data_IF_620137732615
#
_entry.id   IF_620137732615
#
_cell.length_a   1.000
_cell.length_b   1.000
_cell.length_c   1.000
_cell.angle_alpha   90.00
_cell.angle_beta   90.00
_cell.angle_gamma   90.00
#
_symmetry.space_group_name_H-M   'P 1'
#
loop_
_entity.id
_entity.type
_entity.pdbx_description
1 polymer ?
#
# COMPACT_ATOMS: atom_id res chain seq x y z
N UNK A 1 -10.53 33.07 -7.53
CA UNK A 1 -10.94 32.41 -5.86
C UNK A 1 -11.11 30.79 -6.92
N UNK A 2 -10.68 29.78 -7.01
CA UNK A 2 -11.23 28.67 -7.68
C UNK A 2 -12.16 27.91 -6.83
N UNK A 3 -12.85 27.64 -7.17
CA UNK A 3 -14.36 27.19 -6.51
C UNK A 3 -13.51 25.54 -5.53
N UNK A 4 -14.88 24.63 -5.27
CA UNK A 4 -13.88 23.51 -4.64
C UNK A 4 -13.18 22.41 -5.77
N UNK A 5 -12.76 21.82 -5.29
CA UNK A 5 -12.38 20.91 -6.15
C UNK A 5 -13.22 20.19 -6.71
N UNK A 6 -13.46 19.63 -8.17
CA UNK A 6 -14.44 18.52 -8.56
C UNK A 6 -13.73 17.41 -9.06
N UNK A 7 -13.35 16.93 -8.02
CA UNK A 7 -12.49 15.84 -8.42
C UNK A 7 -13.61 14.01 -8.29
N UNK A 8 -12.90 13.47 -9.48
CA UNK A 8 -13.85 12.28 -9.26
C UNK A 8 -12.54 10.75 -9.38
N UNK A 9 -13.20 10.07 -8.48
CA UNK A 9 -12.33 8.55 -8.34
C UNK A 9 -12.72 7.58 -9.43
N UNK A 10 -11.90 7.40 -9.94
CA UNK A 10 -12.67 5.77 -10.68
C UNK A 10 -11.51 4.69 -10.70
N UNK A 11 -12.35 3.43 -11.67
CA UNK A 11 -11.13 2.37 -11.92
C UNK A 11 -9.90 3.10 -12.99
N UNK A 12 -9.17 2.87 -12.86
CA UNK A 12 -8.02 2.75 -14.33
C UNK A 12 -8.55 2.28 -15.25
N UNK A 13 -7.95 3.05 -16.65
CA UNK A 13 -8.58 2.35 -17.84
C UNK A 13 -7.17 2.77 -18.94
N UNK A 14 -7.31 1.64 -20.18
CA UNK A 14 -6.46 1.38 -20.66
C UNK A 14 -6.06 2.60 -21.09
N UNK A 15 -6.30 3.50 -21.14
CA UNK A 15 -6.11 5.15 -21.97
C UNK A 15 -5.09 5.57 -21.07
N UNK A 16 -5.08 5.32 -19.76
CA UNK A 16 -4.33 6.23 -18.81
C UNK A 16 -2.61 6.11 -18.68
N UNK A 17 -2.05 5.06 -19.09
CA UNK A 17 -1.01 4.82 -19.24
C UNK A 17 -0.39 6.00 -19.27
N UNK A 18 -0.05 6.68 -20.00
CA UNK A 18 0.96 7.96 -20.66
C UNK A 18 0.29 8.86 -18.70
N UNK A 19 -0.74 9.15 -18.40
CA UNK A 19 -0.49 9.98 -17.69
C UNK A 19 -0.33 9.16 -16.39
N UNK A 20 -0.24 8.04 -16.36
CA UNK A 20 0.42 7.40 -15.03
C UNK A 20 1.86 7.33 -15.35
N UNK A 21 2.63 7.18 -16.53
CA UNK A 21 4.17 7.06 -16.98
C UNK A 21 4.26 8.64 -16.09
N UNK A 22 3.62 10.01 -16.84
CA UNK A 22 4.49 10.98 -16.38
C UNK A 22 3.94 11.21 -14.42
N UNK A 23 2.40 10.61 -14.01
CA UNK A 23 2.18 11.05 -13.07
C UNK A 23 3.82 10.10 -12.22
N UNK A 24 4.06 9.02 -12.24
CA UNK A 24 5.37 8.31 -11.72
C UNK A 24 6.87 9.15 -12.07
N UNK A 25 6.91 9.63 -13.30
CA UNK A 25 8.01 10.41 -13.55
C UNK A 25 8.26 11.96 -12.78
N UNK A 26 6.84 12.39 -12.37
CA UNK A 26 6.56 13.55 -11.34
C UNK A 26 7.30 13.49 -10.30
N UNK A 27 6.77 11.98 -9.69
CA UNK A 27 7.10 11.63 -8.17
C UNK A 27 8.59 11.20 -7.91
N UNK A 28 9.31 10.77 -8.74
CA UNK A 28 10.55 10.38 -8.71
C UNK A 28 11.12 9.02 -8.46
N UNK A 29 12.43 8.56 -8.45
CA UNK A 29 12.51 7.31 -8.06
C UNK A 29 12.43 6.66 -6.90
N UNK A 30 11.71 7.40 -5.39
CA UNK A 30 11.12 6.95 -4.52
C UNK A 30 10.17 6.25 -4.55
N UNK A 31 9.86 6.12 -5.37
CA UNK A 31 7.90 5.41 -5.69
C UNK A 31 8.31 4.13 -6.60
N UNK A 32 8.54 3.44 -6.04
CA UNK A 32 9.02 1.76 -6.30
C UNK A 32 8.04 1.10 -6.76
N UNK A 33 7.00 1.64 -6.27
CA UNK A 33 5.64 0.67 -6.60
C UNK A 33 4.99 0.84 -7.34
N UNK A 34 5.40 2.18 -8.57
CA UNK A 34 5.04 2.83 -9.65
C UNK A 34 6.34 2.92 -10.28
N UNK A 35 7.21 2.49 -10.99
CA UNK A 35 8.30 2.69 -11.70
C UNK A 35 7.74 3.59 -12.76
N UNK A 36 8.52 4.49 -13.16
CA UNK A 36 8.42 5.09 -14.84
C UNK A 36 9.11 4.80 -15.86
N UNK A 37 8.14 3.11 -16.20
CA UNK A 37 8.26 2.47 -16.98
C UNK A 37 6.71 2.13 -18.02
N UNK A 38 6.60 2.61 -19.17
CA UNK A 38 5.35 2.05 -19.37
C UNK A 38 5.04 0.55 -19.33
N UNK A 39 5.78 -0.31 -20.21
CA UNK A 39 5.51 -1.31 -19.91
C UNK A 39 4.75 -1.73 -19.11
N UNK A 40 5.70 -1.77 -17.53
CA UNK A 40 5.20 -2.20 -16.53
C UNK A 40 3.94 -1.66 -15.92
N UNK A 41 3.66 -0.56 -16.37
CA UNK A 41 2.57 0.38 -16.43
C UNK A 41 1.38 -0.33 -16.30
N UNK A 42 1.02 -0.57 -18.02
CA UNK A 42 0.12 -1.05 -19.02
C UNK A 42 -0.03 -2.26 -18.04
N UNK A 43 1.12 -3.33 -18.15
CA UNK A 43 0.79 -4.68 -17.62
C UNK A 43 -0.13 -4.15 -16.68
N UNK A 44 0.33 -4.01 -15.23
CA UNK A 44 -0.02 -3.14 -14.30
C UNK A 44 -2.23 -2.83 -14.56
N UNK A 45 -1.82 -1.64 -15.38
CA UNK A 45 -3.57 -1.48 -15.73
C UNK A 45 -4.34 -2.61 -16.22
N UNK A 46 -3.39 -3.23 -17.25
CA UNK A 46 -4.58 -4.75 -17.90
C UNK A 46 -4.61 -5.37 -16.41
N UNK A 47 -3.95 -6.10 -15.89
CA UNK A 47 -4.54 -6.88 -14.26
C UNK A 47 -5.57 -6.03 -13.89
N UNK A 48 -5.68 -4.51 -13.36
CA UNK A 48 -6.46 -4.11 -12.82
C UNK A 48 -7.91 -4.15 -13.67
N UNK A 49 -7.78 -3.77 -14.90
CA UNK A 49 -8.76 -3.62 -15.86
C UNK A 49 -9.98 -4.99 -15.84
N UNK A 50 -8.65 -6.61 -15.68
CA UNK A 50 -9.37 -7.72 -15.60
C UNK A 50 -9.71 -8.32 -14.45
N UNK A 51 -9.03 -7.65 -13.26
CA UNK A 51 -9.77 -7.83 -12.16
C UNK A 51 -10.65 -6.94 -11.78
N UNK A 52 -11.13 -6.13 -12.09
CA UNK A 52 -12.70 -5.32 -12.11
C UNK A 52 -13.29 -5.85 -12.83
N UNK A 53 -12.92 -6.83 -14.12
CA UNK A 53 -13.95 -7.33 -14.78
C UNK A 53 -14.47 -8.95 -13.92
N UNK A 54 -13.71 -8.81 -13.24
CA UNK A 54 -14.23 -10.57 -12.57
C UNK A 54 -13.38 -11.58 -12.64
N UNK A 55 -12.21 -11.15 -13.34
CA UNK A 55 -11.49 -12.30 -13.68
C UNK A 55 -10.37 -12.63 -12.73
N UNK A 56 -10.16 -14.38 -12.57
CA UNK A 56 -9.30 -14.35 -12.01
C UNK A 56 -7.97 -14.13 -12.48
N UNK A 57 -6.76 -13.38 -12.25
CA UNK A 57 -5.82 -13.14 -12.27
C UNK A 57 -4.76 -13.32 -11.41
N UNK A 58 -3.16 -13.75 -11.63
CA UNK A 58 -2.59 -13.67 -10.94
C UNK A 58 -2.24 -11.79 -10.24
N UNK A 59 -1.47 -12.14 -9.10
CA UNK A 59 -1.43 -10.60 -8.64
C UNK A 59 -2.99 -9.80 -8.79
N UNK A 60 -3.92 -10.57 -8.13
CA UNK A 60 -4.75 -9.46 -8.75
C UNK A 60 -4.84 -8.08 -8.12
N UNK A 61 -5.48 -7.23 -8.61
CA UNK A 61 -5.34 -5.63 -8.36
C UNK A 61 -6.73 -4.78 -8.69
N UNK A 62 -6.73 -4.02 -7.86
CA UNK A 62 -7.71 -2.74 -7.75
C UNK A 62 -7.24 -1.51 -7.91
N UNK A 63 -6.86 -0.75 -8.88
CA UNK A 63 -6.42 0.17 -8.92
C UNK A 63 -7.19 1.44 -9.38
N UNK A 64 -7.21 2.38 -8.30
CA UNK A 64 -8.13 3.68 -8.60
C UNK A 64 -7.48 4.95 -8.74
N UNK A 65 -7.59 5.73 -9.75
CA UNK A 65 -7.42 6.99 -9.82
C UNK A 65 -8.21 8.18 -9.63
N UNK A 66 -7.44 9.04 -8.82
CA UNK A 66 -8.20 10.38 -9.16
C UNK A 66 -7.84 11.23 -10.19
N UNK A 67 -8.88 11.70 -10.18
CA UNK A 67 -9.28 12.56 -11.83
C UNK A 67 -9.77 13.73 -11.93
N UNK A 68 -9.54 15.46 -11.99
CA UNK A 68 -10.05 16.27 -12.21
C UNK A 68 -10.98 16.35 -13.22
N UNK A 69 -12.14 16.34 -12.89
CA UNK A 69 -13.57 16.40 -13.61
C UNK A 69 -13.42 17.36 -15.45
N UNK A 70 -13.04 18.87 -14.68
CA UNK A 70 -13.29 19.73 -16.12
C UNK A 70 -11.89 19.44 -16.94
N UNK A 71 -10.96 18.67 -16.44
CA UNK A 71 -9.94 18.67 -17.15
C UNK A 71 -9.49 17.31 -17.92
N UNK A 72 -10.15 16.40 -16.71
CA UNK A 72 -10.20 15.09 -17.27
C UNK A 72 -8.25 14.93 -16.96
N UNK A 73 -7.59 15.47 -15.90
CA UNK A 73 -6.32 15.32 -15.83
C UNK A 73 -6.06 14.20 -14.53
N UNK A 74 -5.33 13.02 -15.10
CA UNK A 74 -5.06 12.61 -13.99
C UNK A 74 -4.43 13.17 -12.95
N UNK A 75 -4.94 12.89 -11.37
CA UNK A 75 -4.21 13.82 -10.73
C UNK A 75 -3.38 12.49 -9.65
N UNK A 76 -3.96 11.65 -9.25
CA UNK A 76 -3.26 10.76 -8.10
C UNK A 76 -3.58 9.08 -8.61
N UNK A 77 -3.13 7.91 -7.87
CA UNK A 77 -3.57 6.68 -8.06
C UNK A 77 -3.56 5.98 -6.66
N UNK A 78 -4.36 5.23 -6.55
CA UNK A 78 -4.00 4.10 -4.91
C UNK A 78 -4.36 2.78 -5.62
N UNK A 79 -3.75 1.81 -5.32
CA UNK A 79 -3.95 0.70 -5.57
C UNK A 79 -4.49 -0.33 -4.01
N UNK A 80 -5.18 -1.34 -4.44
CA UNK A 80 -5.35 -2.44 -3.52
C UNK A 80 -5.08 -4.09 -4.19
N UNK A 81 -4.31 -4.13 -3.45
CA UNK A 81 -3.45 -5.94 -4.38
C UNK A 81 -4.39 -7.02 -3.14
N UNK A 82 -4.87 -7.92 -4.23
CA UNK A 82 -5.40 -8.90 -3.31
C UNK A 82 -4.37 -10.40 -2.96
N UNK A 83 -4.77 -11.05 -2.69
CA UNK A 83 -3.75 -12.62 -2.27
C UNK A 83 -2.12 -12.60 -2.34
N UNK A 84 -1.61 -11.42 -1.65
CA UNK A 84 -0.24 -11.24 -1.81
C UNK A 84 0.45 -12.26 -1.07
N UNK A 85 1.54 -12.36 -2.03
CA UNK A 85 2.66 -13.43 -1.40
C UNK A 85 1.91 -15.06 -2.13
N UNK A 86 0.72 -15.05 -3.23
CA UNK A 86 0.57 -16.47 -3.37
C UNK A 86 1.32 -16.41 -5.03
N UNK A 87 1.23 -15.26 -5.87
CA UNK A 87 2.03 -15.51 -7.20
C UNK A 87 4.08 -15.27 -6.64
N UNK A 88 4.07 -14.65 -5.95
CA UNK A 88 5.41 -14.17 -5.36
C UNK A 88 5.41 -14.06 -4.09
N UNK A 89 6.40 -14.51 -3.44
CA UNK A 89 6.52 -14.70 -2.15
C UNK A 89 6.55 -13.37 -1.09
N UNK A 90 5.72 -12.97 -0.38
CA UNK A 90 5.42 -11.83 0.41
C UNK A 90 6.32 -11.84 1.55
N UNK A 91 7.26 -11.46 1.71
CA UNK A 91 7.89 -11.44 3.26
C UNK A 91 7.80 -10.13 4.12
N UNK A 92 7.37 -10.14 5.66
CA UNK A 92 8.28 -9.39 6.45
C UNK A 92 8.81 -9.53 7.19
N UNK A 93 9.12 -8.73 8.04
CA UNK A 93 10.17 -9.29 9.21
C UNK A 93 9.14 -8.86 10.79
N UNK A 94 9.21 -9.62 12.01
CA UNK A 94 8.23 -10.15 12.73
C UNK A 94 9.88 -9.36 14.01
N UNK A 95 9.32 -8.31 14.34
CA UNK A 95 9.97 -7.62 15.78
C UNK A 95 10.10 -8.45 17.10
N UNK A 96 10.58 -9.33 17.32
CA UNK A 96 9.97 -10.03 18.78
C UNK A 96 11.16 -10.02 19.77
N UNK A 97 10.68 -9.36 21.23
CA UNK A 97 11.90 -9.04 22.41
C UNK A 97 11.92 -10.03 22.79
N UNK A 98 12.75 -10.42 22.94
CA UNK A 98 13.73 -11.87 24.23
C UNK A 98 14.45 -11.52 25.02
N UNK A 99 13.81 -11.95 26.23
CA UNK A 99 13.90 -11.53 27.61
C UNK A 99 14.96 -13.27 28.06
N UNK A 100 16.01 -13.18 27.85
CA UNK A 100 17.33 -14.40 29.19
C UNK A 100 17.68 -14.02 30.10
N UNK A 101 17.13 -14.66 31.06
CA UNK A 101 17.88 -14.28 32.60
C UNK A 101 18.44 -15.40 32.65
N UNK A 102 19.99 -15.47 33.12
CA UNK A 102 20.74 -16.18 33.59
C UNK A 102 20.99 -16.26 35.23
N UNK A 103 20.73 -17.55 35.77
CA UNK A 103 20.49 -17.39 37.16
C UNK A 103 21.93 -17.09 37.73
N UNK A 104 23.27 -18.31 37.06
CA UNK A 104 24.18 -18.17 38.02
C UNK A 104 24.64 -16.99 37.64
N UNK A 105 24.63 -15.95 36.75
CA UNK A 105 25.38 -14.82 36.35
C UNK A 105 24.68 -13.66 36.98
N UNK A 106 23.40 -13.92 37.41
CA UNK A 106 22.59 -13.10 37.85
C UNK A 106 22.25 -11.80 37.47
N UNK A 107 22.15 -12.10 35.76
CA UNK A 107 22.36 -11.02 34.98
C UNK A 107 20.69 -11.42 33.57
N UNK A 108 20.42 -10.28 33.29
CA UNK A 108 18.70 -10.11 32.42
C UNK A 108 19.45 -9.20 31.34
N UNK A 109 19.41 -10.20 30.14
CA UNK A 109 19.58 -9.78 28.62
C UNK A 109 18.11 -9.30 28.08
N UNK A 110 17.98 -8.70 26.98
CA UNK A 110 17.01 -7.95 26.39
C UNK A 110 17.31 -8.01 25.08
N UNK A 111 16.74 -8.30 23.79
CA UNK A 111 17.82 -8.28 22.73
C UNK A 111 16.26 -8.52 21.91
N UNK A 112 16.20 -7.76 20.84
CA UNK A 112 15.21 -7.39 19.72
C UNK A 112 15.58 -8.18 18.71
N UNK A 113 14.59 -9.36 18.04
CA UNK A 113 15.15 -10.18 16.95
C UNK A 113 14.41 -9.93 15.76
N UNK A 114 14.73 -9.78 14.72
CA UNK A 114 14.51 -9.47 13.55
C UNK A 114 13.83 -11.27 13.03
N UNK A 115 12.42 -11.54 12.82
CA UNK A 115 12.18 -12.63 12.59
C UNK A 115 11.96 -12.97 10.62
N UNK A 116 11.83 -13.48 10.04
CA UNK A 116 11.53 -13.66 8.59
C UNK A 116 10.23 -14.19 8.89
N UNK A 117 9.19 -13.49 8.13
CA UNK A 117 7.96 -14.68 8.30
C UNK A 117 7.45 -14.26 6.84
N UNK A 118 6.41 -14.91 6.53
CA UNK A 118 5.33 -14.39 5.52
C UNK A 118 3.68 -15.06 6.05
N UNK A 119 3.31 -14.30 6.87
CA UNK A 119 1.95 -14.33 8.01
C UNK A 119 1.12 -13.66 7.26
N UNK A 120 1.55 -12.77 6.10
CA UNK A 120 0.47 -12.11 5.11
C UNK A 120 0.38 -12.42 4.15
N UNK A 121 0.49 -13.88 3.59
CA UNK A 121 0.09 -14.53 2.51
C UNK A 121 -1.28 -14.67 2.21
N UNK A 122 -1.64 -14.65 1.02
CA UNK A 122 -2.90 -14.61 0.97
C UNK A 122 -3.62 -13.05 1.75
N UNK A 123 -3.60 -12.49 2.07
CA UNK A 123 -3.83 -10.94 2.84
C UNK A 123 -4.47 -9.97 1.77
N UNK A 124 -4.76 -8.70 1.81
CA UNK A 124 -4.96 -7.85 1.06
C UNK A 124 -4.23 -6.89 1.41
N UNK A 125 -3.50 -6.33 0.83
CA UNK A 125 -2.26 -5.30 0.91
C UNK A 125 -3.17 -3.56 0.42
N UNK A 126 -3.23 -2.57 0.98
CA UNK A 126 -3.97 -1.45 0.63
C UNK A 126 -2.34 -0.42 0.33
N UNK A 127 -1.99 -0.23 -0.79
CA UNK A 127 -1.07 0.31 -1.35
C UNK A 127 -0.83 1.07 -2.47
N UNK A 128 0.44 1.79 -2.87
CA UNK A 128 0.08 2.44 -3.89
C UNK A 128 -0.46 3.87 -3.98
N UNK A 129 -0.39 4.80 -3.05
CA UNK A 129 -1.10 6.18 -2.66
C UNK A 129 0.12 7.01 -3.25
N UNK A 130 -0.07 7.67 -4.26
CA UNK A 130 0.23 8.61 -4.90
C UNK A 130 -0.75 9.97 -5.22
N UNK A 131 -0.13 11.07 -5.39
CA UNK A 131 -0.41 12.38 -6.17
C UNK A 131 0.14 12.98 -6.74
N UNK A 132 0.02 13.91 -7.54
CA UNK A 132 0.75 14.87 -8.10
C UNK A 132 1.18 16.00 -6.95
N UNK A 133 2.94 16.54 -6.97
CA UNK A 133 3.46 16.92 -5.91
C UNK A 133 2.60 17.94 -5.67
N UNK A 134 1.86 18.93 -6.66
CA UNK A 134 1.49 20.23 -6.15
C UNK A 134 -0.26 20.09 -5.66
N UNK A 135 -0.37 18.70 -5.17
CA UNK A 135 -1.52 18.78 -4.25
C UNK A 135 -1.68 17.91 -3.14
N UNK A 136 -0.33 18.20 -2.26
CA UNK A 136 0.33 17.81 -1.11
C UNK A 136 -0.97 18.91 -0.40
N UNK A 137 -1.17 18.47 0.54
CA UNK A 137 -2.23 19.48 1.34
C UNK A 137 -3.22 19.71 1.52
N UNK A 138 -3.81 19.42 -0.16
CA UNK A 138 -5.10 19.22 -0.79
C UNK A 138 -6.09 18.87 0.21
N UNK A 139 -5.88 17.54 0.48
CA UNK A 139 -7.08 16.55 0.67
C UNK A 139 -7.21 15.28 0.17
N UNK A 140 -6.55 15.11 -1.49
CA UNK A 140 -6.16 14.35 -2.56
C UNK A 140 -6.09 13.39 -2.15
N UNK A 141 -4.90 12.94 -0.90
CA UNK A 141 -4.38 11.64 -0.97
C UNK A 141 -5.12 11.56 0.29
N UNK A 142 -6.12 11.68 0.83
CA UNK A 142 -6.97 11.52 2.14
C UNK A 142 -8.21 10.77 1.52
N UNK A 143 -8.22 11.75 0.32
CA UNK A 143 -9.74 11.30 -0.54
C UNK A 143 -9.48 9.91 -0.83
N UNK A 144 -8.25 9.86 -1.79
CA UNK A 144 -7.90 8.61 -2.82
C UNK A 144 -7.87 7.64 -1.22
N UNK A 145 -6.98 7.70 -0.16
CA UNK A 145 -6.81 6.34 0.71
C UNK A 145 -8.15 6.21 1.23
N UNK A 146 -9.53 7.03 1.05
CA UNK A 146 -10.44 6.02 2.17
C UNK A 146 -11.18 5.56 0.75
N UNK A 147 -10.94 6.20 -0.23
CA UNK A 147 -11.91 4.97 -1.72
C UNK A 147 -11.34 3.38 -1.36
N UNK A 148 -10.17 3.48 -0.57
CA UNK A 148 -9.58 2.22 -1.17
C UNK A 148 -10.57 1.47 -0.27
N UNK A 149 -11.10 1.79 1.32
CA UNK A 149 -11.89 1.01 2.49
C UNK A 149 -13.16 0.96 1.73
N UNK A 150 -13.86 2.21 0.88
CA UNK A 150 -14.97 1.84 0.40
C UNK A 150 -15.41 1.14 -0.23
N UNK A 151 -13.67 0.70 -1.70
CA UNK A 151 -13.82 -0.38 -2.50
C UNK A 151 -13.72 -1.78 -1.88
N UNK A 152 -13.04 -2.03 -0.45
CA UNK A 152 -12.94 -3.33 0.00
C UNK A 152 -14.54 -3.60 0.73
N UNK A 153 -15.19 -2.48 0.74
CA UNK A 153 -16.44 -2.65 1.26
C UNK A 153 -17.37 -2.67 0.55
N UNK A 154 -17.49 -2.85 -0.69
CA UNK A 154 -17.98 -2.53 -1.87
C UNK A 154 -18.35 -4.12 -2.82
N UNK A 155 -17.40 -4.33 -2.09
CA UNK A 155 -16.53 -5.75 -2.90
C UNK A 155 -16.00 -6.46 -2.07
N UNK A 156 -16.86 -7.26 -1.32
CA UNK A 156 -16.81 -8.11 -0.39
C UNK A 156 -15.60 -9.36 -1.30
N UNK A 157 -14.68 -9.58 -1.28
CA UNK A 157 -14.00 -10.60 -1.83
C UNK A 157 -14.60 -11.84 -1.48
N UNK A 158 -15.06 -12.31 -2.92
CA UNK A 158 -16.01 -13.45 -3.21
C UNK A 158 -14.87 -14.57 -3.18
N UNK A 159 -14.65 -15.14 -2.01
CA UNK A 159 -14.02 -16.06 -1.47
C UNK A 159 -14.34 -16.94 -0.57
N UNK A 160 -15.33 -17.88 -1.56
CA UNK A 160 -15.54 -19.22 -0.28
C UNK A 160 -14.59 -19.59 0.17
N UNK A 161 -14.20 -19.41 1.65
CA UNK A 161 -13.35 -19.55 2.19
C UNK A 161 -12.15 -18.46 2.44
N UNK A 162 -12.47 -17.36 2.96
CA UNK A 162 -11.63 -16.85 3.46
C UNK A 162 -12.08 -16.15 5.60
N UNK A 163 -11.44 -16.49 5.99
CA UNK A 163 -11.50 -15.71 6.90
C UNK A 163 -11.11 -14.30 6.64
N UNK A 164 -11.75 -13.19 7.58
CA UNK A 164 -11.30 -11.85 7.16
C UNK A 164 -10.12 -11.50 6.47
N UNK A 165 -9.25 -10.76 5.92
CA UNK A 165 -8.49 -10.52 5.03
C UNK A 165 -7.72 -9.37 5.79
N UNK A 166 -6.37 -10.19 6.82
CA UNK A 166 -6.15 -9.29 7.88
C UNK A 166 -5.21 -7.81 6.66
N UNK A 167 -5.72 -6.70 6.87
CA UNK A 167 -5.07 -5.62 5.90
C UNK A 167 -3.66 -5.72 6.52
N UNK A 168 -2.81 -5.92 6.24
CA UNK A 168 -1.39 -5.34 5.88
C UNK A 168 -1.15 -4.12 5.48
N UNK A 169 -1.51 -3.11 6.98
CA UNK A 169 -1.06 -1.55 7.17
C UNK A 169 0.17 -1.36 7.55
N UNK A 170 1.26 -0.95 6.13
CA UNK A 170 2.19 -0.79 6.13
C UNK A 170 2.00 0.64 7.11
N UNK A 171 2.86 0.67 8.66
CA UNK A 171 2.84 1.71 9.14
C UNK A 171 4.39 2.69 8.78
N UNK A 172 4.21 3.62 7.80
CA UNK A 172 5.10 4.94 7.94
C UNK A 172 5.42 5.44 8.93
N UNK A 173 6.63 4.96 9.44
CA UNK A 173 7.22 5.83 10.94
C UNK A 173 7.70 6.96 10.33
N UNK A 174 6.93 7.95 10.63
CA UNK A 174 7.24 9.48 9.88
C UNK A 174 8.43 9.60 11.68
N UNK A 175 9.45 10.18 11.39
CA UNK A 175 10.54 10.29 12.58
C UNK A 175 9.71 11.98 12.63
N UNK A 176 9.53 12.43 13.31
CA UNK A 176 9.59 13.55 13.65
C UNK A 176 10.14 13.37 15.64
N UNK A 177 11.29 13.92 16.01
CA UNK A 177 11.66 13.66 16.78
C UNK A 177 11.14 14.72 17.99
N UNK A 178 10.53 14.46 19.14
CA UNK A 178 9.78 14.77 20.43
C UNK A 178 10.74 13.96 21.19
N UNK A 179 11.28 14.92 22.47
CA UNK A 179 11.57 14.43 23.56
C UNK A 179 10.13 14.14 24.30
N UNK A 180 10.16 13.11 24.95
CA UNK A 180 8.91 12.83 25.66
C UNK A 180 8.72 11.77 26.09
N UNK A 181 9.05 11.28 27.60
CA UNK A 181 9.20 10.22 28.66
C UNK A 181 7.07 10.03 28.62
N UNK A 182 6.62 9.13 27.75
CA UNK A 182 5.44 8.33 28.42
C UNK A 182 5.67 6.36 28.34
N UNK A 183 6.05 6.10 28.97
CA UNK A 183 6.04 4.49 28.78
C UNK A 183 4.89 4.02 28.19
N UNK A 184 4.71 3.58 26.61
CA UNK A 184 3.53 3.01 26.55
C UNK A 184 3.59 1.34 26.32
N UNK A 185 2.57 0.52 25.99
CA UNK A 185 2.30 -0.91 26.12
C UNK A 185 2.81 -1.26 24.94
N UNK A 186 4.25 -2.37 25.14
CA UNK A 186 4.75 -2.78 23.86
C UNK A 186 3.71 -3.40 22.61
N UNK A 187 3.67 -2.66 21.85
CA UNK A 187 3.00 -3.26 19.96
C UNK A 187 3.68 -4.05 19.32
N UNK A 188 3.52 -5.31 19.24
CA UNK A 188 4.19 -5.88 18.07
C UNK A 188 4.16 -5.12 16.63
N UNK A 189 5.80 -4.05 16.10
CA UNK A 189 5.84 -3.74 15.06
C UNK A 189 6.47 -4.74 14.17
N UNK A 190 5.92 -4.41 12.59
CA UNK A 190 6.09 -5.01 11.56
C UNK A 190 7.00 -4.11 10.71
N UNK A 191 7.62 -4.62 9.74
CA UNK A 191 8.52 -3.95 8.81
C UNK A 191 8.47 -4.83 7.74
N UNK A 192 7.67 -4.31 6.44
CA UNK A 192 7.91 -4.93 5.34
C UNK A 192 9.03 -4.18 4.15
N UNK A 193 9.76 -4.89 3.86
CA UNK A 193 10.63 -4.31 2.68
C UNK A 193 10.49 -5.50 1.26
N UNK A 194 9.84 -4.63 0.24
CA UNK A 194 9.85 -5.19 -1.24
C UNK A 194 11.78 -5.12 -1.57
N UNK A 195 11.41 -6.95 -2.26
CA UNK A 195 12.91 -6.89 -3.09
C UNK A 195 12.82 -6.40 -3.93
N UNK A 196 13.62 -5.91 -4.83
CA UNK A 196 14.42 -5.07 -5.91
C UNK A 196 14.41 -6.28 -6.60
N UNK A 197 14.02 -7.19 -7.52
CA UNK A 197 14.53 -7.84 -8.35
C UNK A 197 14.73 -6.91 -9.44
#
# INVERSE_FOLDING_TARGET
MSGPPDWLIRPVRAGDTDALVALAAALGPGMTALPADADAIAAKIDRSVRTFAGQDVADSQYILVLEDRPSGQVLGLSGVYLRVGEAHGFFSYKLTRLIQRSVDLGRRYEIELLTLSNDYTGATEVGTLAVLPGLQGSGAGRFLARARYMLIGAFPTSSRRASWPRCAAGRMRTDRGHSGTRSAPASSGWISRRRIG
#
